data_IF_382942904973
#
_entry.id   IF_382942904973
#
_cell.length_a   1.000
_cell.length_b   1.000
_cell.length_c   1.000
_cell.angle_alpha   90.00
_cell.angle_beta   90.00
_cell.angle_gamma   90.00
#
_symmetry.space_group_name_H-M   'P 1'
#
loop_
_entity.id
_entity.type
_entity.pdbx_description
1 polymer ?
#
# COMPACT_ATOMS: atom_id res chain seq x y z
N UNK A 1 3.89 -57.59 -1.50
CA UNK A 1 3.06 -57.20 -1.17
C UNK A 1 3.27 -55.40 -0.71
N UNK A 2 2.90 -54.53 -1.21
CA UNK A 2 3.02 -53.08 -0.71
C UNK A 2 2.44 -52.97 0.67
N UNK A 3 3.61 -52.17 1.73
CA UNK A 3 3.27 -51.40 2.61
C UNK A 3 3.07 -49.84 2.23
N UNK A 4 1.80 -49.68 1.77
CA UNK A 4 1.67 -48.23 1.67
C UNK A 4 1.35 -47.34 3.09
N UNK A 5 2.51 -47.40 3.97
CA UNK A 5 1.99 -46.43 5.16
C UNK A 5 2.06 -44.96 4.47
N UNK A 6 0.61 -44.54 4.59
CA UNK A 6 0.00 -43.03 4.49
C UNK A 6 0.57 -41.80 5.69
N UNK A 7 1.61 -41.17 5.39
CA UNK A 7 2.39 -39.97 6.09
C UNK A 7 1.61 -39.14 5.54
N UNK A 8 0.61 -39.11 6.06
CA UNK A 8 -0.13 -36.91 5.74
C UNK A 8 1.13 -36.35 6.32
N UNK A 9 1.70 -35.49 5.33
CA UNK A 9 3.02 -34.19 5.66
C UNK A 9 2.10 -32.93 6.22
N UNK A 10 1.46 -32.64 7.62
CA UNK A 10 1.31 -31.42 7.86
C UNK A 10 2.29 -30.56 7.49
N UNK A 11 2.25 -29.64 6.34
CA UNK A 11 2.96 -28.65 6.16
C UNK A 11 2.93 -27.60 6.82
N UNK A 12 3.40 -27.67 8.03
CA UNK A 12 3.91 -26.31 8.97
C UNK A 12 4.20 -25.36 7.97
N UNK A 13 3.55 -23.70 8.75
CA UNK A 13 3.95 -22.47 7.63
C UNK A 13 5.58 -22.07 7.96
N UNK A 14 6.62 -23.18 8.75
CA UNK A 14 7.38 -22.67 9.00
C UNK A 14 9.02 -23.17 8.00
N UNK A 15 8.77 -24.43 7.47
CA UNK A 15 9.79 -25.15 7.02
C UNK A 15 10.38 -24.80 6.02
N UNK A 16 11.28 -24.04 5.91
CA UNK A 16 12.06 -23.39 4.54
C UNK A 16 13.63 -24.23 4.62
N UNK A 17 13.16 -25.57 5.57
CA UNK A 17 14.73 -26.42 5.23
C UNK A 17 15.35 -26.62 3.65
N UNK A 18 16.49 -26.30 3.89
CA UNK A 18 17.38 -26.72 2.40
C UNK A 18 17.29 -27.98 2.12
N UNK A 19 16.90 -28.35 0.94
CA UNK A 19 17.20 -29.32 0.27
C UNK A 19 18.54 -29.57 0.08
N UNK A 20 19.26 -30.78 0.49
CA UNK A 20 20.36 -31.51 0.07
C UNK A 20 20.29 -32.74 -0.87
N UNK A 21 20.86 -32.21 -2.27
CA UNK A 21 20.79 -32.64 -3.34
C UNK A 21 21.89 -34.23 -3.37
N UNK A 22 22.04 -35.30 -3.48
CA UNK A 22 23.22 -36.34 -3.79
C UNK A 22 24.88 -35.62 -3.87
N UNK A 23 24.94 -34.71 -4.58
CA UNK A 23 26.01 -33.52 -5.26
C UNK A 23 26.45 -32.57 -3.60
N UNK A 24 25.87 -32.92 -2.74
CA UNK A 24 25.91 -31.73 -1.54
C UNK A 24 25.76 -30.40 -2.29
N UNK A 25 25.15 -30.00 -2.98
CA UNK A 25 24.66 -28.72 -3.35
C UNK A 25 23.64 -28.33 -2.41
N UNK A 26 23.60 -27.20 -1.14
CA UNK A 26 22.28 -26.74 -0.57
C UNK A 26 21.85 -25.93 -1.73
N UNK A 27 20.43 -26.21 -1.54
CA UNK A 27 19.29 -25.61 -2.50
C UNK A 27 18.52 -24.90 -1.07
N UNK A 28 18.33 -23.89 -1.10
CA UNK A 28 17.62 -22.60 0.24
C UNK A 28 16.46 -22.61 -0.90
N UNK A 29 15.02 -23.77 -0.34
CA UNK A 29 13.70 -23.15 -0.51
C UNK A 29 13.25 -21.08 -0.84
N UNK A 30 13.47 -21.11 -2.04
CA UNK A 30 12.95 -19.87 -2.85
C UNK A 30 11.68 -19.60 -2.03
N UNK A 31 11.28 -18.41 -0.90
CA UNK A 31 10.27 -18.38 -0.47
C UNK A 31 9.64 -17.85 -1.24
N UNK A 32 7.56 -18.69 -1.68
CA UNK A 32 6.75 -18.09 -2.66
C UNK A 32 6.49 -16.41 -2.73
N UNK A 33 6.89 -15.60 -3.62
CA UNK A 33 6.40 -14.16 -4.12
C UNK A 33 5.53 -13.73 -3.16
N UNK A 34 4.54 -14.43 -3.30
CA UNK A 34 2.89 -13.93 -2.32
C UNK A 34 3.31 -14.25 -0.96
N UNK A 35 4.30 -15.03 -0.61
CA UNK A 35 4.49 -14.88 1.04
C UNK A 35 5.53 -13.89 0.95
N UNK A 36 6.79 -13.84 0.56
CA UNK A 36 7.90 -12.60 0.40
C UNK A 36 6.62 -11.30 0.67
N UNK A 37 5.58 -11.48 -0.23
CA UNK A 37 4.88 -9.82 -0.51
C UNK A 37 4.52 -9.66 0.52
N UNK A 38 3.60 -10.49 0.93
CA UNK A 38 2.64 -9.82 2.15
C UNK A 38 3.36 -10.01 3.55
N UNK A 39 4.53 -10.86 3.63
CA UNK A 39 5.24 -10.44 4.81
C UNK A 39 5.79 -9.01 4.79
N UNK A 40 6.18 -8.70 3.78
CA UNK A 40 6.90 -6.96 3.49
C UNK A 40 5.52 -6.01 3.70
N UNK A 41 4.33 -6.17 3.08
CA UNK A 41 3.08 -5.61 3.30
C UNK A 41 2.60 -5.33 4.71
N UNK A 42 2.74 -6.37 5.62
CA UNK A 42 2.35 -6.77 6.85
C UNK A 42 3.44 -5.90 8.32
N UNK A 43 4.61 -5.64 7.68
CA UNK A 43 5.32 -5.26 8.28
C UNK A 43 5.32 -3.51 8.10
N UNK A 44 5.12 -3.06 6.66
CA UNK A 44 4.87 -1.63 5.98
C UNK A 44 3.52 -1.28 7.12
N UNK A 45 2.57 -2.03 7.01
CA UNK A 45 1.48 -1.58 7.67
C UNK A 45 1.66 -1.65 9.16
N UNK A 46 2.61 -2.17 9.57
CA UNK A 46 2.76 -2.12 11.70
C UNK A 46 3.70 -0.86 11.13
N UNK A 47 4.91 -0.80 10.67
CA UNK A 47 5.64 0.42 10.57
C UNK A 47 4.64 2.11 10.77
N UNK A 48 3.83 2.03 9.58
CA UNK A 48 2.69 3.32 9.24
C UNK A 48 1.88 3.50 11.16
N UNK A 49 1.33 2.44 11.46
CA UNK A 49 1.31 2.78 12.54
C UNK A 49 1.19 3.32 13.98
N UNK A 50 2.96 2.93 13.80
CA UNK A 50 4.10 3.25 14.50
C UNK A 50 4.73 4.68 14.20
N UNK A 51 4.00 5.08 13.40
CA UNK A 51 4.74 6.51 12.73
C UNK A 51 6.33 6.14 12.37
N UNK A 52 6.38 5.15 11.32
CA UNK A 52 8.08 5.00 10.76
C UNK A 52 7.52 5.34 9.39
N UNK A 53 7.56 6.03 8.84
CA UNK A 53 6.73 6.00 7.43
C UNK A 53 8.05 5.70 6.09
N UNK A 54 9.20 6.29 6.15
CA UNK A 54 10.25 5.52 5.71
C UNK A 54 10.77 4.30 5.91
N UNK A 55 10.56 3.93 7.13
CA UNK A 55 10.56 1.98 6.74
C UNK A 55 9.70 1.62 6.27
N UNK A 56 8.52 2.12 6.42
CA UNK A 56 7.52 1.26 5.55
C UNK A 56 7.32 1.62 4.31
N UNK A 57 7.92 2.92 3.61
CA UNK A 57 8.00 2.55 2.37
C UNK A 57 8.81 1.48 1.50
N UNK A 58 9.57 1.40 2.58
CA UNK A 58 10.95 0.23 1.89
C UNK A 58 10.41 -0.73 1.80
N UNK A 59 9.46 -1.27 2.99
CA UNK A 59 8.59 -2.47 2.82
C UNK A 59 7.60 -2.47 1.82
N UNK A 60 6.78 -1.57 1.39
CA UNK A 60 5.88 -1.25 0.01
C UNK A 60 6.64 -1.54 -0.50
N UNK A 61 7.88 -1.22 -1.54
CA UNK A 61 8.71 -1.19 -2.60
C UNK A 61 9.17 -3.05 -2.60
N UNK A 62 9.62 -3.35 -1.31
CA UNK A 62 10.00 -5.22 -1.94
C UNK A 62 8.67 -5.70 -1.50
N UNK A 63 7.33 -5.44 -0.83
CA UNK A 63 6.52 -6.16 -1.28
C UNK A 63 5.71 -5.88 -2.40
N UNK A 64 5.75 -4.75 -3.54
CA UNK A 64 5.31 -4.83 -4.93
C UNK A 64 6.80 -5.26 -5.98
N UNK A 65 8.08 -5.34 -5.58
CA UNK A 65 9.00 -6.07 -6.21
C UNK A 65 8.65 -7.56 -6.50
N UNK A 66 8.10 -7.80 -5.11
CA UNK A 66 7.33 -9.57 -4.98
C UNK A 66 6.28 -9.97 -5.80
N UNK A 67 5.34 -8.85 -5.47
CA UNK A 67 3.97 -8.99 -6.14
C UNK A 67 3.26 -7.52 -6.98
N UNK A 68 3.58 -7.55 -7.81
CA UNK A 68 3.36 -5.79 -8.00
C UNK A 68 1.69 -5.59 -8.63
N UNK A 69 1.03 -6.98 -8.50
CA UNK A 69 0.05 -6.61 -8.51
C UNK A 69 -1.28 -6.39 -7.49
N UNK A 70 -0.49 -6.38 -6.49
CA UNK A 70 -0.96 -6.09 -5.10
C UNK A 70 -2.29 -4.14 -4.49
N UNK A 71 -3.21 -4.08 -5.40
CA UNK A 71 -3.33 -2.60 -5.19
C UNK A 71 -2.93 -1.56 -3.50
N UNK A 72 -3.17 -2.51 -2.66
CA UNK A 72 -3.06 -2.18 -1.37
C UNK A 72 -1.22 -1.48 -0.97
N UNK A 73 -0.06 -2.23 -2.05
CA UNK A 73 0.97 -2.22 -1.62
C UNK A 73 1.14 -0.62 -2.55
N UNK A 74 0.41 -0.45 -3.17
CA UNK A 74 0.90 1.29 -4.13
C UNK A 74 0.03 2.06 -2.92
N UNK A 75 -1.26 1.22 -2.66
CA UNK A 75 -1.71 2.68 -1.66
C UNK A 75 -1.43 3.07 -0.38
N UNK A 76 -0.61 1.95 0.71
CA UNK A 76 -0.11 2.01 1.85
C UNK A 76 1.50 2.82 1.40
N UNK A 77 1.87 2.62 0.09
CA UNK A 77 3.09 2.92 -0.41
C UNK A 77 3.44 4.59 -0.10
N UNK A 78 1.50 5.03 -1.22
CA UNK A 78 1.55 6.62 -0.99
C UNK A 78 1.05 7.20 0.29
N UNK A 79 0.84 6.75 1.23
CA UNK A 79 0.47 7.31 2.76
C UNK A 79 2.05 7.53 2.95
N UNK A 80 2.92 6.18 2.72
CA UNK A 80 4.11 6.71 3.71
C UNK A 80 4.93 7.55 2.93
N UNK A 81 4.99 8.13 1.57
CA UNK A 81 5.42 9.10 0.82
C UNK A 81 5.23 10.69 1.37
N UNK A 82 3.91 10.66 2.06
CA UNK A 82 3.84 11.98 2.88
C UNK A 82 4.57 12.04 3.85
N UNK A 83 5.15 10.80 4.70
CA UNK A 83 5.55 10.80 5.64
C UNK A 83 4.97 11.71 7.10
N UNK A 84 3.69 11.46 7.38
CA UNK A 84 2.88 11.95 8.81
C UNK A 84 2.49 13.22 8.45
N UNK A 85 3.03 14.16 7.61
CA UNK A 85 2.49 15.30 7.23
C UNK A 85 1.53 15.77 6.16
N UNK A 86 1.11 17.00 6.45
CA UNK A 86 -0.28 17.30 5.79
C UNK A 86 0.53 17.75 4.27
N UNK A 87 -0.43 17.17 2.96
CA UNK A 87 0.11 16.92 1.78
C UNK A 87 0.53 18.56 1.38
N UNK A 88 -0.12 19.79 2.13
CA UNK A 88 0.49 20.99 2.05
C UNK A 88 1.69 21.53 2.20
N UNK A 89 2.30 21.09 3.35
CA UNK A 89 3.75 21.19 3.56
C UNK A 89 5.24 19.79 3.17
N UNK A 90 3.96 18.59 2.37
CA UNK A 90 4.88 17.82 1.69
C UNK A 90 5.79 18.14 0.70
N UNK A 91 7.35 17.80 -0.19
CA UNK A 91 7.73 18.33 -0.77
C UNK A 91 7.25 17.97 -2.08
N UNK A 92 7.23 18.56 -3.15
CA UNK A 92 6.70 18.30 -4.38
C UNK A 92 7.15 16.91 -4.85
N UNK A 93 8.17 16.70 -4.80
CA UNK A 93 8.64 15.03 -5.31
C UNK A 93 7.69 14.20 -4.04
N UNK A 94 7.85 14.06 -3.09
CA UNK A 94 6.42 12.96 -2.28
C UNK A 94 5.49 13.65 -2.24
N UNK A 95 4.17 14.33 -3.18
CA UNK A 95 3.35 14.48 -3.63
C UNK A 95 3.07 13.91 -5.14
N UNK A 96 3.83 14.19 -5.59
CA UNK A 96 4.19 13.57 -7.14
C UNK A 96 4.25 11.88 -6.98
N UNK A 97 5.29 11.37 -6.00
CA UNK A 97 5.28 9.59 -6.01
C UNK A 97 3.84 9.39 -5.57
N UNK A 98 3.30 10.43 -4.42
CA UNK A 98 1.67 9.95 -3.87
C UNK A 98 0.83 9.57 -4.69
N UNK A 99 0.56 11.05 -5.65
CA UNK A 99 -0.52 10.45 -6.89
C UNK A 99 0.27 9.78 -7.67
N UNK A 100 1.31 9.50 -8.20
CA UNK A 100 1.53 8.58 -9.05
C UNK A 100 1.42 7.00 -8.78
N UNK A 101 1.35 6.84 -7.04
CA UNK A 101 1.24 5.44 -6.63
C UNK A 101 -0.57 5.18 -6.49
N UNK A 102 -0.95 6.30 -6.39
CA UNK A 102 -2.34 5.75 -5.76
C UNK A 102 -2.83 5.93 -7.50
N UNK A 103 -2.46 6.65 -8.75
CA UNK A 103 -3.03 6.15 -9.45
C UNK A 103 -2.92 4.82 -10.02
N UNK A 104 -1.54 4.13 -9.83
CA UNK A 104 -1.42 3.17 -9.90
C UNK A 104 -1.70 1.94 -8.96
N UNK A 105 -2.51 2.25 -8.01
CA UNK A 105 -3.43 1.76 -6.75
C UNK A 105 -4.77 1.67 -7.86
N UNK A 106 -5.59 2.92 -8.51
CA UNK A 106 -6.76 2.90 -9.33
C UNK A 106 -6.50 2.05 -10.83
N UNK A 107 -5.43 1.89 -11.07
CA UNK A 107 -5.50 1.08 -12.29
C UNK A 107 -5.00 -0.77 -12.14
N UNK A 108 -4.92 -0.54 -11.02
CA UNK A 108 -5.21 -2.66 -10.06
C UNK A 108 -7.08 -2.53 -9.74
N UNK A 109 -7.20 -1.37 -9.28
CA UNK A 109 -8.18 -1.40 -8.38
C UNK A 109 -8.94 -0.57 -8.27
N UNK A 110 -10.31 -0.17 -8.83
CA UNK A 110 -11.20 1.11 -8.35
C UNK A 110 -12.03 1.79 -7.54
N UNK A 111 -11.04 1.77 -6.40
CA UNK A 111 -11.81 2.24 -5.04
C UNK A 111 -12.09 3.78 -4.61
N UNK A 112 -13.21 3.48 -3.95
CA UNK A 112 -13.20 4.80 -3.38
C UNK A 112 -12.43 6.16 -2.64
N UNK A 113 -12.17 5.14 -1.54
CA UNK A 113 -10.76 5.75 -1.04
C UNK A 113 -9.64 6.33 -1.80
N UNK A 114 -9.40 5.40 -2.84
CA UNK A 114 -8.10 5.78 -3.75
C UNK A 114 -8.10 7.26 -4.43
N UNK A 115 -9.44 7.19 -4.56
CA UNK A 115 -9.97 8.20 -5.47
C UNK A 115 -10.15 9.46 -4.43
N UNK A 116 -10.50 9.22 -3.32
CA UNK A 116 -10.77 10.35 -2.17
C UNK A 116 -9.08 10.52 -1.86
N UNK A 117 -8.31 9.48 -1.55
CA UNK A 117 -6.89 10.55 -1.42
C UNK A 117 -6.25 10.88 -2.59
N UNK A 118 -6.51 10.92 -3.69
CA UNK A 118 -6.15 11.49 -4.90
C UNK A 118 -6.53 13.22 -4.57
N UNK A 119 -7.84 12.92 -4.28
CA UNK A 119 -8.66 14.34 -3.88
C UNK A 119 -7.71 15.26 -3.49
N UNK A 120 -7.45 14.38 -2.01
CA UNK A 120 -7.20 15.06 -0.93
C UNK A 120 -5.78 15.40 -1.40
N UNK A 121 -4.53 15.09 -2.05
CA UNK A 121 -3.52 15.29 -2.89
C UNK A 121 -3.69 17.04 -3.03
N UNK A 122 -4.60 16.58 -4.38
CA UNK A 122 -4.93 17.63 -5.41
C UNK A 122 -5.18 19.03 -4.84
N UNK A 123 -5.97 18.65 -3.56
CA UNK A 123 -6.63 20.05 -3.01
C UNK A 123 -5.25 20.52 -1.95
N UNK A 124 -5.37 19.80 -0.90
CA UNK A 124 -4.13 20.22 0.18
C UNK A 124 -3.20 20.80 -0.33
N UNK A 125 -2.07 20.12 -1.49
CA UNK A 125 -0.93 20.61 -2.22
C UNK A 125 -1.24 21.62 -2.91
N UNK A 126 -2.01 21.66 -4.49
CA UNK A 126 -2.45 22.41 -5.52
C UNK A 126 -2.73 23.48 -5.18
N UNK A 127 -4.62 23.24 -4.69
CA UNK A 127 -5.33 24.30 -4.76
C UNK A 127 -4.87 25.40 -3.45
N UNK A 128 -4.69 24.96 -2.63
CA UNK A 128 -4.32 25.86 -1.03
C UNK A 128 -3.15 26.35 -1.74
N UNK A 129 -2.14 26.07 -2.27
CA UNK A 129 -1.01 26.66 -2.94
C UNK A 129 -1.82 27.54 -4.18
N UNK A 130 -2.41 27.60 -4.96
CA UNK A 130 -2.33 28.17 -5.99
C UNK A 130 -1.98 27.77 -7.09
N UNK A 131 -1.75 26.86 -7.23
CA UNK A 131 -0.67 25.88 -7.94
C UNK A 131 -1.53 24.90 -9.02
N UNK A 132 -1.32 24.64 -10.37
CA UNK A 132 -2.25 24.16 -11.55
C UNK A 132 -2.05 22.60 -11.06
N UNK A 133 -3.26 22.21 -10.71
CA UNK A 133 -2.86 20.40 -10.65
C UNK A 133 -3.25 19.38 -11.78
N UNK A 134 -2.39 18.39 -12.13
CA UNK A 134 -2.74 17.28 -12.85
C UNK A 134 -3.84 17.40 -13.41
N UNK A 135 -5.04 17.57 -12.53
CA UNK A 135 -6.18 17.20 -12.82
C UNK A 135 -6.91 18.08 -11.45
N UNK A 136 -8.51 18.62 -11.74
CA UNK A 136 -9.45 19.16 -11.22
C UNK A 136 -9.14 18.13 -9.86
N UNK A 137 -9.39 18.36 -8.36
CA UNK A 137 -9.57 17.01 -6.94
C UNK A 137 -11.45 17.16 -6.82
N UNK A 138 -12.19 18.00 -7.90
CA UNK A 138 -13.33 17.70 -7.61
C UNK A 138 -13.59 16.51 -8.54
N UNK A 139 -12.72 16.51 -9.56
CA UNK A 139 -13.45 14.70 -10.33
C UNK A 139 -13.43 13.71 -9.19
N UNK A 140 -11.89 13.60 -8.80
CA UNK A 140 -11.94 12.60 -7.45
C UNK A 140 -12.52 12.52 -6.49
N UNK A 141 -12.69 13.38 -5.93
CA UNK A 141 -13.87 13.87 -4.99
C UNK A 141 -15.13 13.62 -5.36
N UNK A 142 -15.76 13.65 -6.80
CA UNK A 142 -16.75 13.29 -6.72
C UNK A 142 -17.21 11.84 -6.79
N UNK A 143 -15.71 11.24 -7.89
CA UNK A 143 -16.24 9.98 -8.33
C UNK A 143 -15.80 8.59 -7.07
N UNK A 144 -15.38 9.13 -5.82
CA UNK A 144 -15.03 8.71 -4.36
C UNK A 144 -16.55 8.91 -4.27
N UNK A 145 -17.56 9.29 -3.92
CA UNK A 145 -18.79 9.79 -3.54
C UNK A 145 -19.44 8.50 -4.69
N UNK A 146 -19.76 9.20 -5.75
CA UNK A 146 -20.90 7.95 -6.71
C UNK A 146 -19.85 6.61 -6.88
N UNK A 147 -18.96 6.39 -6.19
CA UNK A 147 -18.59 4.95 -5.70
C UNK A 147 -19.20 4.53 -4.32
N UNK A 148 -19.74 5.19 -3.30
CA UNK A 148 -20.14 4.65 -1.94
C UNK A 148 -18.87 4.84 -1.09
N UNK A 149 -18.07 5.88 -1.10
CA UNK A 149 -17.13 6.29 0.25
C UNK A 149 -18.07 6.13 1.26
N UNK A 150 -17.25 5.73 2.33
CA UNK A 150 -17.78 5.62 3.70
C UNK A 150 -16.85 6.55 4.86
N UNK A 151 -17.42 6.82 5.78
CA UNK A 151 -17.29 7.97 6.96
C UNK A 151 -15.86 7.07 7.74
N UNK A 152 -15.99 5.88 7.91
CA UNK A 152 -14.75 4.64 8.27
C UNK A 152 -13.59 4.41 7.25
N UNK A 153 -13.87 4.77 6.11
CA UNK A 153 -12.88 4.99 4.70
C UNK A 153 -11.78 5.74 5.11
N UNK A 154 -12.70 7.16 5.28
CA UNK A 154 -11.92 8.61 5.38
C UNK A 154 -10.99 8.79 6.47
N UNK A 155 -11.96 7.79 7.96
CA UNK A 155 -10.94 7.64 9.14
C UNK A 155 -9.77 7.21 9.32
N UNK A 156 -9.94 6.15 8.47
CA UNK A 156 -8.83 5.07 8.36
C UNK A 156 -7.85 5.63 7.27
N UNK A 157 -8.12 6.45 6.56
CA UNK A 157 -7.18 6.95 5.67
C UNK A 157 -6.11 8.23 6.58
N UNK A 158 -7.19 9.12 7.39
CA UNK A 158 -6.86 10.49 8.02
C UNK A 158 -5.83 9.66 8.86
N UNK A 159 -6.08 8.45 9.94
CA UNK A 159 -5.53 8.51 11.04
C UNK A 159 -4.31 7.69 10.39
N UNK A 160 -3.98 6.39 9.65
CA UNK A 160 -2.87 6.37 8.77
C UNK A 160 -1.92 7.69 8.18
N UNK A 161 -2.79 8.64 7.78
CA UNK A 161 -2.12 9.82 7.40
C UNK A 161 -1.22 10.82 8.80
N UNK A 162 -1.97 10.25 9.98
CA UNK A 162 -1.71 11.06 11.00
C UNK A 162 -2.09 12.43 11.34
N UNK A 163 -2.90 12.89 9.99
CA UNK A 163 -3.34 14.60 10.09
C UNK A 163 -4.82 14.70 9.40
N UNK A 164 -5.20 15.85 9.52
CA UNK A 164 -6.29 16.07 10.08
C UNK A 164 -7.08 16.10 8.47
N UNK A 165 -8.58 15.56 7.89
CA UNK A 165 -9.21 15.74 6.71
C UNK A 165 -9.49 17.40 6.69
N UNK A 166 -9.10 18.12 5.56
CA UNK A 166 -8.69 19.23 5.04
C UNK A 166 -9.79 19.65 3.94
N UNK A 167 -10.50 18.75 3.29
CA UNK A 167 -11.58 18.59 2.08
C UNK A 167 -12.83 19.28 2.70
N UNK A 168 -13.63 19.82 2.07
CA UNK A 168 -14.64 20.06 2.76
C UNK A 168 -15.84 19.05 2.65
N UNK A 169 -16.93 19.21 4.08
CA UNK A 169 -17.80 18.36 4.07
C UNK A 169 -18.71 17.75 2.61
N UNK A 170 -19.32 17.43 2.35
CA UNK A 170 -20.61 16.74 1.45
C UNK A 170 -21.26 17.30 2.07
N UNK A 171 -21.96 18.58 1.72
CA UNK A 171 -23.46 18.39 1.89
C UNK A 171 -24.76 17.94 1.50
#
# INVERSE_FOLDING_TARGET
MTDQANRQVSIGRDNFAPIINGDNNTYHAVEPRDVTAARHRAAGLRQLRLGLPSEAAGEFRSARAAEPGNPDDYYFGAIAELGGRKAFLAPLRCVRAADLLIHSALDLEDRPEFHYFLAYLRFDYYARKRLQPPAPWQLSFAEAWAKGLTQSRIDSLFTLLSVEDPLPAVR
#
